data_IF_767689723698
#
_entry.id   IF_767689723698
#
_cell.length_a   1.000
_cell.length_b   1.000
_cell.length_c   1.000
_cell.angle_alpha   90.00
_cell.angle_beta   90.00
_cell.angle_gamma   90.00
#
_symmetry.space_group_name_H-M   'P 1'
#
loop_
_entity.id
_entity.type
_entity.pdbx_description
1 polymer ?
#
# COMPACT_ATOMS: atom_id res chain seq x y z
N UNK A 1 12.64 4.03 -5.46
CA UNK A 1 11.19 3.26 -5.95
C UNK A 1 10.14 4.05 -5.69
N UNK A 2 8.75 3.86 -6.03
CA UNK A 2 7.68 5.16 -5.12
C UNK A 2 6.36 4.66 -5.03
N UNK A 3 6.07 4.41 -4.00
CA UNK A 3 4.76 3.57 -3.28
C UNK A 3 3.18 4.56 -3.05
N UNK A 4 2.52 4.56 -3.91
CA UNK A 4 1.37 5.26 -3.25
C UNK A 4 0.39 3.97 -2.22
N UNK A 5 -0.04 4.41 -1.37
CA UNK A 5 -0.94 4.16 -0.93
C UNK A 5 -2.57 5.03 -0.50
N UNK A 6 -3.46 4.36 -1.46
CA UNK A 6 -4.96 5.25 -1.44
C UNK A 6 -5.89 4.68 -0.60
N UNK A 7 -6.47 4.58 0.19
CA UNK A 7 -7.02 4.52 1.73
C UNK A 7 -8.18 5.30 1.81
N UNK A 8 -9.15 4.26 2.23
CA UNK A 8 -10.70 5.49 2.74
C UNK A 8 -10.45 5.75 3.97
N UNK A 9 -10.72 6.79 3.97
CA UNK A 9 -10.52 8.12 4.99
C UNK A 9 -12.09 7.83 5.87
N UNK A 10 -13.19 7.49 5.55
CA UNK A 10 -14.12 7.27 5.87
C UNK A 10 -14.34 6.24 7.14
N UNK A 11 -13.85 5.15 6.47
CA UNK A 11 -13.49 3.70 7.12
C UNK A 11 -12.62 3.75 7.78
N UNK A 12 -11.85 4.72 7.83
CA UNK A 12 -10.76 5.03 9.18
C UNK A 12 -9.72 3.92 8.58
N UNK A 13 -9.17 4.12 7.34
CA UNK A 13 -8.17 3.32 7.32
C UNK A 13 -6.54 3.51 7.43
N UNK A 14 -7.07 4.70 7.84
CA UNK A 14 -5.41 5.48 8.22
C UNK A 14 -4.47 4.61 8.79
N UNK A 15 -4.96 4.49 10.08
CA UNK A 15 -3.96 3.69 10.75
C UNK A 15 -3.18 2.16 10.04
N UNK A 16 -4.18 2.03 8.84
CA UNK A 16 -3.26 0.52 8.42
C UNK A 16 -2.41 1.39 7.15
N UNK A 17 -2.98 2.42 6.74
CA UNK A 17 -1.88 3.03 5.71
C UNK A 17 -0.34 3.36 6.54
N UNK A 18 -0.30 4.16 7.47
CA UNK A 18 0.17 4.81 8.45
C UNK A 18 1.41 3.42 8.87
N UNK A 19 0.76 2.40 9.35
CA UNK A 19 1.74 1.05 9.56
C UNK A 19 2.45 0.44 8.36
N UNK A 20 1.70 0.52 6.90
CA UNK A 20 2.35 -0.55 6.04
C UNK A 20 3.24 0.88 5.21
N UNK A 21 3.05 2.18 5.03
CA UNK A 21 4.50 3.12 5.18
C UNK A 21 5.15 2.82 6.07
N UNK A 22 5.43 2.79 7.43
CA UNK A 22 6.54 2.90 8.19
C UNK A 22 6.99 1.37 7.62
N UNK A 23 6.86 0.72 7.88
CA UNK A 23 7.49 -1.04 7.12
C UNK A 23 7.62 -0.98 5.77
N UNK A 24 7.41 -0.59 4.84
CA UNK A 24 7.82 -0.12 3.58
C UNK A 24 9.12 0.80 3.99
N UNK A 25 9.21 1.74 4.48
CA UNK A 25 10.38 2.44 4.48
C UNK A 25 11.58 1.68 5.63
N UNK A 26 11.12 1.13 6.42
CA UNK A 26 12.12 0.29 7.20
C UNK A 26 12.66 -1.08 6.36
N UNK A 27 12.11 -1.35 5.94
CA UNK A 27 12.41 -2.39 4.55
C UNK A 27 13.25 -2.18 3.41
N UNK A 28 12.59 -0.53 3.08
CA UNK A 28 13.14 -0.56 1.48
C UNK A 28 13.67 0.65 2.11
N UNK A 29 15.26 0.96 1.52
CA UNK A 29 15.65 1.91 2.23
C UNK A 29 15.51 2.78 0.50
N UNK A 30 15.02 4.49 1.02
CA UNK A 30 14.94 5.15 0.14
C UNK A 30 13.26 5.21 -0.95
N UNK A 31 13.23 4.28 -0.16
CA UNK A 31 11.48 4.04 -0.75
C UNK A 31 10.86 5.44 -0.20
N UNK A 32 10.07 5.97 -1.12
CA UNK A 32 9.12 7.08 -1.31
C UNK A 32 7.99 6.74 -0.82
N UNK A 33 6.93 6.90 -0.07
CA UNK A 33 5.54 6.57 0.36
C UNK A 33 4.64 7.76 0.15
N UNK A 34 3.59 7.93 -0.31
CA UNK A 34 2.47 8.58 -0.44
C UNK A 34 0.87 8.09 0.06
N UNK A 35 0.86 8.92 0.82
CA UNK A 35 -0.31 8.64 1.55
C UNK A 35 -1.72 9.12 0.65
N UNK A 36 -2.74 8.52 0.08
CA UNK A 36 -3.71 9.06 -0.44
C UNK A 36 -5.26 9.15 -0.10
N UNK A 37 -5.75 10.05 0.67
CA UNK A 37 -7.11 9.83 0.98
C UNK A 37 -7.96 9.85 0.06
N UNK A 38 -8.84 8.89 0.32
CA UNK A 38 -9.96 7.88 -1.11
C UNK A 38 -11.16 7.85 -0.07
N UNK A 39 -12.19 7.40 -1.00
CA UNK A 39 -13.32 6.55 -0.44
C UNK A 39 -13.55 5.01 -0.96
N UNK A 40 -15.26 5.08 -0.37
CA UNK A 40 -15.46 3.47 -1.17
C UNK A 40 -15.19 2.44 -0.50
N UNK A 41 -14.26 2.94 1.10
CA UNK A 41 -13.94 1.37 1.32
C UNK A 41 -12.50 0.74 0.33
N UNK A 42 -11.96 1.91 -0.40
CA UNK A 42 -10.50 1.41 -0.90
C UNK A 42 -9.32 1.15 -0.19
N UNK A 43 -8.61 0.33 -0.17
CA UNK A 43 -6.98 0.17 -0.06
C UNK A 43 -6.29 -0.17 -1.16
N UNK A 44 -5.77 0.43 -1.73
CA UNK A 44 -5.06 0.32 -3.04
C UNK A 44 -3.36 0.71 -3.44
N UNK A 45 -2.54 -0.19 -3.27
CA UNK A 45 -1.27 0.19 -3.46
C UNK A 45 -0.10 -0.03 -4.77
N UNK A 46 -0.08 1.06 -5.12
CA UNK A 46 0.46 1.01 -6.45
C UNK A 46 2.43 1.34 -6.51
N UNK A 47 2.74 0.82 -7.10
CA UNK A 47 4.36 1.06 -7.24
C UNK A 47 4.57 1.40 -8.57
N UNK A 48 5.56 2.66 -8.39
CA UNK A 48 5.75 3.47 -9.58
C UNK A 48 4.59 3.15 -10.94
N UNK A 49 3.58 3.35 -10.96
CA UNK A 49 1.87 3.33 -11.54
C UNK A 49 1.49 1.92 -11.74
N UNK A 50 2.20 0.91 -10.89
CA UNK A 50 1.47 -0.47 -11.30
C UNK A 50 0.81 -0.90 -9.87
N UNK A 51 -0.48 -0.96 -10.21
CA UNK A 51 -1.19 -1.60 -9.13
C UNK A 51 -0.58 -2.67 -8.55
N UNK A 52 -0.20 -2.80 -7.44
CA UNK A 52 0.21 -4.31 -6.63
C UNK A 52 -0.42 -4.99 -6.38
N UNK A 53 -1.97 -4.00 -5.45
CA UNK A 53 -2.78 -4.48 -4.27
C UNK A 53 -3.58 -3.67 -4.60
N UNK A 54 -4.93 -4.59 -4.55
CA UNK A 54 -5.83 -3.89 -4.37
C UNK A 54 -7.33 -4.66 -3.67
N UNK A 55 -7.52 -4.17 -2.52
CA UNK A 55 -8.72 -4.18 -1.24
C UNK A 55 -9.93 -4.39 -2.36
N UNK A 56 -9.87 -3.32 -3.49
CA UNK A 56 -11.39 -3.91 -4.32
C UNK A 56 -11.56 -5.12 -4.86
N UNK A 57 -10.18 -5.61 -6.04
CA UNK A 57 -10.24 -6.62 -6.49
C UNK A 57 -10.42 -7.93 -5.34
N UNK A 58 -9.63 -7.66 -4.65
CA UNK A 58 -9.25 -9.08 -3.26
C UNK A 58 -10.15 -9.16 -2.35
N UNK A 59 -11.28 -8.42 -1.87
CA UNK A 59 -11.99 -7.87 -0.67
C UNK A 59 -11.40 -8.48 0.35
N UNK A 60 -9.99 -7.82 0.78
CA UNK A 60 -9.51 -7.85 1.98
C UNK A 60 -8.09 -7.24 2.14
N UNK A 61 -7.66 -6.45 2.91
CA UNK A 61 -6.36 -6.31 3.43
C UNK A 61 -5.62 -7.02 3.35
N UNK A 62 -4.16 -6.51 3.23
CA UNK A 62 -3.14 -7.40 2.66
C UNK A 62 -2.66 -7.98 4.02
N UNK A 63 -1.88 -9.22 4.07
CA UNK A 63 -1.73 -9.79 5.17
C UNK A 63 -0.24 -9.38 5.54
N UNK A 64 0.13 -9.70 6.57
CA UNK A 64 2.09 -9.50 6.79
C UNK A 64 2.61 -9.38 6.00
N UNK A 65 3.04 -8.81 5.45
CA UNK A 65 4.35 -8.75 4.54
C UNK A 65 3.77 -8.71 3.03
N UNK A 66 2.97 -9.20 2.86
CA UNK A 66 2.60 -9.45 1.42
C UNK A 66 2.79 -8.25 0.39
N UNK A 67 2.82 -7.33 0.87
CA UNK A 67 2.98 -5.97 0.46
C UNK A 67 4.44 -5.95 -0.09
N UNK A 68 5.16 -5.90 0.95
CA UNK A 68 7.15 -6.38 1.05
C UNK A 68 7.26 -7.29 0.18
N UNK A 69 6.65 -8.65 -0.36
CA UNK A 69 6.92 -9.73 -1.14
C UNK A 69 5.72 -9.13 -2.13
N UNK A 70 5.24 -8.44 -3.02
CA UNK A 70 5.01 -8.39 -3.81
C UNK A 70 5.67 -7.12 -4.66
N UNK A 71 6.34 -6.11 -3.85
CA UNK A 71 7.20 -5.28 -4.26
C UNK A 71 8.88 -5.95 -4.65
N UNK A 72 9.14 -7.01 -3.90
CA UNK A 72 10.24 -7.79 -4.39
C UNK A 72 10.01 -8.59 -5.68
N UNK A 73 8.66 -9.15 -5.93
CA UNK A 73 8.13 -10.13 -7.20
C UNK A 73 8.33 -8.81 -8.54
N UNK A 74 7.42 -7.38 -8.23
CA UNK A 74 7.43 -6.83 -9.12
C UNK A 74 9.23 -6.49 -9.45
N UNK A 75 9.85 -6.08 -8.68
CA UNK A 75 11.28 -5.62 -9.05
C UNK A 75 12.20 -6.75 -9.80
N UNK A 76 12.23 -7.77 -9.10
CA UNK A 76 13.18 -8.73 -9.77
C UNK A 76 12.92 -9.27 -11.54
#
# INVERSE_FOLDING_TARGET
MKVSIEYCSVXNYLPRASSLEAELKQTFTGMDVTLISSGGGVFEVTLDSELIFSKKSLDRFPEDGEVEKLIRESSS
#
